data_IF_123479154188
#
_entry.id   IF_123479154188
#
_cell.length_a   1.000
_cell.length_b   1.000
_cell.length_c   1.000
_cell.angle_alpha   90.00
_cell.angle_beta   90.00
_cell.angle_gamma   90.00
#
_symmetry.space_group_name_H-M   'P 1'
#
loop_
_entity.id
_entity.type
_entity.pdbx_description
1 polymer ?
#
# COMPACT_ATOMS: atom_id res chain seq x y z
N UNK A 1 -55.73 29.03 31.56
CA UNK A 1 -56.24 30.42 30.66
C UNK A 1 -55.06 30.80 29.72
N UNK A 2 -54.86 31.56 28.28
CA UNK A 2 -56.17 31.09 27.34
C UNK A 2 -56.35 30.27 26.30
N UNK A 3 -57.44 30.28 25.33
CA UNK A 3 -57.96 29.32 24.33
C UNK A 3 -58.07 29.86 23.14
N UNK A 4 -57.38 29.40 22.09
CA UNK A 4 -57.57 28.36 20.90
C UNK A 4 -57.77 28.78 19.45
N UNK A 5 -57.52 27.48 18.25
CA UNK A 5 -57.91 27.23 17.10
C UNK A 5 -57.63 28.38 16.44
N UNK A 6 -56.87 27.94 14.67
CA UNK A 6 -57.29 27.22 13.72
C UNK A 6 -57.95 27.74 13.11
N UNK A 7 -58.05 27.95 11.69
CA UNK A 7 -58.27 27.88 10.55
C UNK A 7 -57.42 27.52 9.21
N UNK A 8 -57.28 26.62 8.25
CA UNK A 8 -57.84 25.93 7.54
C UNK A 8 -58.24 27.18 5.89
N UNK A 9 -57.35 26.55 5.05
CA UNK A 9 -57.65 27.41 3.67
C UNK A 9 -57.36 26.17 2.88
N UNK A 10 -58.19 25.72 2.12
CA UNK A 10 -57.57 24.59 0.95
C UNK A 10 -58.38 24.51 -0.39
N UNK A 11 -57.91 25.06 -1.39
CA UNK A 11 -58.31 24.56 -2.62
C UNK A 11 -57.10 24.27 -3.46
N UNK A 12 -57.19 23.41 -4.24
CA UNK A 12 -58.08 22.19 -5.27
C UNK A 12 -58.19 23.69 -6.94
N UNK A 13 -57.91 23.52 -7.68
CA UNK A 13 -57.27 21.84 -8.60
C UNK A 13 -57.52 22.08 -9.79
N UNK A 14 -56.74 22.05 -10.78
CA UNK A 14 -57.02 22.12 -12.16
C UNK A 14 -55.85 21.74 -13.37
N UNK A 15 -56.15 20.21 -13.18
CA UNK A 15 -55.44 19.62 -13.99
C UNK A 15 -55.62 19.49 -15.35
N UNK A 16 -54.95 19.78 -16.43
CA UNK A 16 -55.20 19.07 -17.73
C UNK A 16 -53.61 19.20 -18.43
N UNK A 17 -53.14 18.00 -18.23
CA UNK A 17 -53.31 16.70 -19.21
C UNK A 17 -52.99 17.16 -20.92
N UNK A 18 -52.06 16.68 -21.05
CA UNK A 18 -51.80 15.91 -23.05
C UNK A 18 -50.57 15.05 -22.59
N UNK A 19 -50.47 14.14 -22.00
CA UNK A 19 -49.45 13.32 -22.57
C UNK A 19 -50.40 12.56 -24.34
N UNK A 20 -49.74 11.56 -24.44
CA UNK A 20 -48.65 10.37 -24.18
C UNK A 20 -47.39 10.16 -25.78
N UNK A 21 -46.34 9.76 -25.18
CA UNK A 21 -45.69 8.67 -25.82
C UNK A 21 -44.84 8.32 -25.03
N UNK A 22 -44.66 6.16 -24.21
CA UNK A 22 -45.41 5.18 -24.99
C UNK A 22 -44.38 4.96 -25.88
N UNK A 23 -43.94 3.95 -26.31
CA UNK A 23 -43.51 2.37 -25.26
C UNK A 23 -42.02 1.89 -24.96
N UNK A 24 -41.12 1.36 -24.74
CA UNK A 24 -41.71 0.26 -24.06
C UNK A 24 -40.10 -0.30 -23.01
N UNK A 25 -40.27 -0.71 -21.45
CA UNK A 25 -40.30 -1.93 -20.88
C UNK A 25 -40.08 -3.16 -21.67
N UNK A 26 -39.09 -4.14 -20.59
CA UNK A 26 -38.76 -3.75 -19.20
C UNK A 26 -37.75 -5.14 -19.69
N UNK A 27 -38.09 -6.05 -18.28
CA UNK A 27 -38.18 -6.36 -16.95
C UNK A 27 -36.63 -6.98 -16.45
N UNK A 28 -36.21 -6.75 -15.02
CA UNK A 28 -37.29 -6.36 -13.98
C UNK A 28 -36.29 -7.40 -12.76
N UNK A 29 -37.06 -6.99 -11.25
CA UNK A 29 -36.85 -7.53 -9.69
C UNK A 29 -35.57 -8.17 -9.60
N UNK A 30 -35.32 -7.46 -8.39
CA UNK A 30 -34.03 -7.65 -7.44
C UNK A 30 -33.98 -7.03 -6.06
N UNK A 31 -34.00 -7.11 -5.15
CA UNK A 31 -33.65 -5.97 -3.63
C UNK A 31 -32.81 -6.27 -3.29
N UNK A 32 -31.73 -5.99 -3.20
CA UNK A 32 -30.95 -5.67 -1.88
C UNK A 32 -30.68 -4.47 -1.22
N UNK A 33 -31.88 -4.24 -0.68
CA UNK A 33 -31.35 -3.33 0.67
C UNK A 33 -30.73 -3.80 1.86
N UNK A 34 -30.00 -3.30 2.89
CA UNK A 34 -29.16 -3.70 4.18
C UNK A 34 -27.79 -4.89 3.82
N UNK A 35 -27.14 -4.40 4.79
CA UNK A 35 -25.50 -4.90 4.81
C UNK A 35 -25.26 -5.34 3.35
N UNK A 36 -23.56 -5.04 3.97
CA UNK A 36 -22.50 -5.12 2.98
C UNK A 36 -21.70 -6.58 2.79
N UNK A 37 -21.31 -6.61 1.51
CA UNK A 37 -20.16 -7.83 1.23
C UNK A 37 -20.05 -7.51 -0.15
N UNK A 38 -18.91 -8.07 -0.58
CA UNK A 38 -17.91 -6.85 -1.62
C UNK A 38 -17.73 -8.00 -2.87
N UNK A 39 -16.85 -6.82 -4.22
CA UNK A 39 -16.11 -7.10 -5.10
C UNK A 39 -17.74 -6.38 -6.35
N UNK A 40 -16.39 -6.17 -7.12
CA UNK A 40 -16.88 -5.16 -8.47
C UNK A 40 -15.80 -4.09 -8.98
N UNK A 41 -14.75 -4.84 -9.90
CA UNK A 41 -14.52 -4.36 -11.29
C UNK A 41 -15.63 -3.66 -11.68
N UNK A 42 -14.87 -2.54 -12.32
CA UNK A 42 -15.10 -1.50 -12.91
C UNK A 42 -15.22 -1.78 -14.20
N UNK A 43 -16.37 -1.28 -15.03
CA UNK A 43 -16.33 -1.40 -16.43
C UNK A 43 -15.80 -0.53 -17.14
N UNK A 44 -15.11 -1.29 -18.56
CA UNK A 44 -14.25 -0.81 -19.30
C UNK A 44 -13.87 -1.79 -20.42
N UNK A 45 -15.29 -2.04 -21.31
CA UNK A 45 -15.25 -3.11 -22.17
C UNK A 45 -15.44 -1.91 -23.88
N UNK A 46 -14.50 -1.91 -24.28
CA UNK A 46 -14.89 -1.84 -25.92
C UNK A 46 -14.23 -2.72 -26.81
N UNK A 47 -15.27 -2.68 -27.83
CA UNK A 47 -14.94 -3.44 -29.03
C UNK A 47 -13.92 -3.02 -29.68
N UNK A 48 -12.91 -4.30 -30.29
CA UNK A 48 -11.48 -4.19 -31.18
C UNK A 48 -11.77 -5.42 -31.80
N UNK A 49 -12.08 -6.12 -33.02
CA UNK A 49 -12.04 -7.19 -33.98
C UNK A 49 -10.50 -7.34 -34.15
N UNK A 50 -10.13 -8.56 -33.29
CA UNK A 50 -8.40 -8.60 -32.87
C UNK A 50 -7.74 -9.98 -33.28
N UNK A 51 -8.62 -11.43 -33.22
CA UNK A 51 -7.75 -12.77 -32.77
C UNK A 51 -7.37 -12.93 -33.91
N UNK A 52 -5.30 -12.47 -32.74
CA UNK A 52 -4.52 -13.55 -34.01
C UNK A 52 -4.11 -14.16 -32.56
N UNK A 53 -3.69 -15.24 -33.38
CA UNK A 53 -2.92 -16.44 -32.50
C UNK A 53 -1.57 -16.27 -31.74
N UNK A 54 -1.44 -15.49 -31.45
CA UNK A 54 -0.86 -14.76 -30.31
C UNK A 54 0.14 -15.56 -29.14
N UNK A 55 0.65 -16.30 -28.41
CA UNK A 55 1.12 -16.62 -27.30
C UNK A 55 1.82 -15.30 -26.80
N UNK A 56 1.71 -14.07 -26.42
CA UNK A 56 2.59 -13.42 -25.88
C UNK A 56 3.08 -13.96 -23.99
N UNK A 57 3.64 -14.88 -23.76
CA UNK A 57 4.66 -14.64 -22.64
C UNK A 57 5.15 -13.48 -22.10
N UNK A 58 4.32 -13.10 -20.89
CA UNK A 58 4.61 -11.87 -20.75
C UNK A 58 3.91 -11.55 -19.21
N UNK A 59 3.27 -12.11 -18.80
CA UNK A 59 2.40 -11.92 -17.64
C UNK A 59 3.55 -11.80 -16.17
N UNK A 60 4.19 -10.52 -15.58
CA UNK A 60 4.78 -10.93 -14.56
C UNK A 60 4.31 -11.11 -13.42
N UNK A 61 4.75 -12.06 -12.99
CA UNK A 61 4.75 -13.14 -11.73
C UNK A 61 3.41 -12.12 -10.65
N UNK A 62 2.68 -12.02 -10.59
CA UNK A 62 1.29 -11.18 -9.48
C UNK A 62 1.77 -9.95 -8.50
N UNK A 63 1.14 -9.48 -8.40
CA UNK A 63 0.54 -8.04 -7.77
C UNK A 63 -0.37 -9.07 -6.59
N UNK A 64 -0.15 -10.16 -6.04
CA UNK A 64 -0.73 -10.97 -5.26
C UNK A 64 -0.18 -10.62 -4.08
N UNK A 65 -1.07 -10.71 -3.02
CA UNK A 65 -0.62 -10.75 -1.22
C UNK A 65 0.51 -11.52 -1.38
N UNK A 66 1.80 -11.06 -1.02
CA UNK A 66 3.31 -12.03 -1.11
C UNK A 66 3.32 -12.59 0.32
N UNK A 67 2.68 -14.07 -0.08
CA UNK A 67 2.60 -14.55 0.90
C UNK A 67 4.64 -14.81 2.27
N UNK A 68 4.05 -15.69 2.84
CA UNK A 68 5.54 -15.86 3.76
C UNK A 68 6.62 -15.97 2.34
N UNK A 69 7.79 -15.64 2.50
CA UNK A 69 9.13 -15.68 1.23
C UNK A 69 9.66 -17.27 2.24
N UNK A 70 9.55 -18.47 1.08
CA UNK A 70 10.00 -19.17 1.40
C UNK A 70 12.11 -18.49 1.75
N UNK A 71 12.17 -18.97 2.81
CA UNK A 71 13.89 -18.67 3.11
C UNK A 71 14.44 -19.24 2.40
N UNK A 72 14.53 -20.73 2.29
CA UNK A 72 15.25 -21.17 1.31
C UNK A 72 15.67 -20.73 0.29
N UNK A 73 14.86 -19.82 -0.28
CA UNK A 73 15.36 -19.51 -1.60
C UNK A 73 15.53 -17.92 -1.51
N UNK A 74 16.02 -17.99 -0.72
CA UNK A 74 16.42 -16.36 -0.22
C UNK A 74 18.38 -15.94 -0.86
N UNK A 75 18.43 -14.88 -0.86
CA UNK A 75 20.28 -14.77 -0.96
C UNK A 75 20.55 -14.78 0.00
N UNK A 76 20.04 -14.79 1.34
CA UNK A 76 20.52 -15.10 2.75
C UNK A 76 19.61 -15.77 3.55
N UNK A 77 19.72 -17.27 3.14
CA UNK A 77 18.54 -18.23 4.13
C UNK A 77 18.41 -17.65 5.47
N UNK A 78 19.49 -17.70 6.59
CA UNK A 78 19.87 -17.06 7.88
C UNK A 78 19.12 -16.11 8.06
N UNK A 79 19.12 -14.58 7.60
CA UNK A 79 18.90 -13.68 8.00
C UNK A 79 17.38 -13.49 7.55
N UNK A 80 16.17 -14.27 6.46
CA UNK A 80 15.43 -14.59 6.44
C UNK A 80 14.39 -15.44 7.43
N UNK A 81 15.32 -16.08 7.68
CA UNK A 81 14.75 -17.08 9.15
C UNK A 81 14.68 -16.34 10.33
N UNK A 82 15.80 -15.14 10.93
CA UNK A 82 15.88 -14.40 11.54
C UNK A 82 14.64 -13.70 11.94
N UNK A 83 14.78 -12.98 10.46
CA UNK A 83 13.23 -12.31 10.44
C UNK A 83 11.84 -12.39 10.70
N UNK A 84 11.77 -13.54 10.19
CA UNK A 84 10.78 -14.26 9.94
C UNK A 84 9.99 -14.84 11.60
N UNK A 85 10.90 -15.24 12.35
CA UNK A 85 11.58 -15.52 14.19
C UNK A 85 10.91 -14.32 14.21
N UNK A 86 11.17 -13.13 14.15
CA UNK A 86 10.97 -11.73 15.03
C UNK A 86 9.75 -11.36 14.67
N UNK A 87 9.25 -11.66 13.20
CA UNK A 87 8.14 -10.80 13.10
C UNK A 87 6.80 -12.07 13.82
N UNK A 88 6.61 -13.55 14.34
CA UNK A 88 6.44 -14.20 14.74
C UNK A 88 6.27 -14.09 16.04
N UNK A 89 7.64 -13.69 16.91
CA UNK A 89 7.63 -13.18 18.42
C UNK A 89 7.02 -11.79 18.76
N UNK A 90 6.86 -11.11 17.62
CA UNK A 90 5.77 -10.04 18.01
C UNK A 90 4.76 -9.86 17.54
N UNK A 91 4.65 -10.89 16.65
CA UNK A 91 2.82 -11.13 16.67
C UNK A 91 2.36 -12.02 17.55
N UNK A 92 3.22 -12.85 18.07
CA UNK A 92 3.25 -13.29 20.06
C UNK A 92 2.78 -12.10 20.62
N UNK A 93 3.69 -11.39 21.23
CA UNK A 93 3.97 -11.08 21.79
C UNK A 93 2.43 -9.22 21.91
N UNK A 94 2.00 -9.03 20.76
CA UNK A 94 1.34 -7.95 20.12
C UNK A 94 0.19 -8.95 19.79
N UNK A 95 -0.37 -9.70 20.36
CA UNK A 95 -1.87 -10.99 19.21
C UNK A 95 -3.03 -9.89 20.22
N UNK A 96 -2.80 -9.73 21.67
CA UNK A 96 -3.90 -9.69 22.66
C UNK A 96 -4.57 -7.93 22.11
N UNK A 97 -3.63 -6.91 21.39
CA UNK A 97 -3.64 -6.01 20.85
C UNK A 97 -4.37 -5.79 19.58
N UNK A 98 -5.22 -5.08 19.32
CA UNK A 98 -5.78 -4.62 18.13
C UNK A 98 -5.51 -3.34 17.83
N UNK A 99 -6.26 -2.82 16.39
CA UNK A 99 -6.34 -1.80 15.82
C UNK A 99 -4.93 -0.58 15.70
N UNK A 100 -4.98 0.09 16.12
CA UNK A 100 -4.05 1.17 16.57
C UNK A 100 -2.88 1.02 17.13
N UNK A 101 -2.98 0.36 18.48
CA UNK A 101 -2.26 -0.29 19.11
C UNK A 101 -1.45 -1.57 19.15
N UNK A 102 -2.39 -2.52 18.46
CA UNK A 102 -1.51 -3.16 17.70
C UNK A 102 -0.65 -3.25 16.68
N UNK A 103 -0.94 -2.14 15.75
CA UNK A 103 0.50 -1.14 15.18
C UNK A 103 1.29 -0.56 16.18
N UNK A 104 1.18 0.13 16.54
CA UNK A 104 2.62 0.49 17.29
C UNK A 104 3.45 -0.14 18.32
N UNK A 105 2.27 -1.64 19.34
CA UNK A 105 3.36 -3.01 19.59
C UNK A 105 4.31 -3.48 18.62
N UNK A 106 3.59 -3.57 17.06
CA UNK A 106 4.56 -4.67 16.23
C UNK A 106 5.62 -3.62 15.76
N UNK A 107 5.44 -2.21 15.52
CA UNK A 107 6.54 -1.15 15.16
C UNK A 107 7.79 -1.01 16.32
N UNK A 108 7.20 -1.14 17.71
CA UNK A 108 8.57 -0.96 19.06
C UNK A 108 8.75 -2.27 18.62
N UNK A 109 8.58 -3.45 18.82
CA UNK A 109 9.01 -4.72 18.76
C UNK A 109 10.10 -4.99 17.31
N UNK A 110 9.41 -4.61 15.79
CA UNK A 110 10.75 -4.08 15.00
C UNK A 110 11.77 -3.27 14.88
N UNK A 111 11.73 -1.59 16.05
CA UNK A 111 12.84 -0.94 15.96
C UNK A 111 13.60 -1.91 17.28
N UNK A 112 13.24 -2.85 17.94
CA UNK A 112 13.97 -3.86 18.78
C UNK A 112 14.51 -4.73 18.10
N UNK A 113 14.19 -4.71 17.30
CA UNK A 113 15.14 -6.08 16.09
C UNK A 113 16.92 -6.00 16.82
N UNK A 114 17.10 -7.33 17.07
CA UNK A 114 18.94 -7.96 16.82
C UNK A 114 19.74 -7.01 15.71
N UNK A 115 20.31 -6.19 15.34
CA UNK A 115 21.11 -6.21 14.20
C UNK A 115 21.86 -6.93 13.90
N UNK A 116 22.50 -7.86 15.08
CA UNK A 116 23.53 -8.85 14.87
C UNK A 116 22.77 -10.02 14.02
N UNK A 117 21.28 -10.66 13.80
CA UNK A 117 20.46 -11.28 13.24
C UNK A 117 20.20 -11.27 11.91
N UNK A 118 20.55 -9.54 11.71
CA UNK A 118 20.46 -8.60 9.74
C UNK A 118 21.18 -9.51 9.27
N UNK A 119 20.88 -9.13 7.71
CA UNK A 119 22.35 -9.84 6.94
C UNK A 119 23.20 -8.81 5.99
N UNK A 120 23.27 -7.59 7.13
CA UNK A 120 24.17 -6.74 7.62
C UNK A 120 23.99 -5.72 8.86
N UNK A 121 24.79 -6.19 9.91
CA UNK A 121 24.49 -5.55 10.75
C UNK A 121 25.19 -4.07 10.82
N UNK A 122 26.16 -3.77 10.09
CA UNK A 122 26.76 -2.39 10.19
C UNK A 122 25.47 -1.24 9.66
N UNK A 123 24.65 -1.54 8.36
CA UNK A 123 23.64 -1.17 7.71
C UNK A 123 22.51 -1.11 8.92
N UNK A 124 22.30 -2.30 9.16
CA UNK A 124 21.14 -2.35 10.39
C UNK A 124 21.16 -1.10 11.64
N UNK A 125 22.45 -1.37 12.42
CA UNK A 125 22.48 -0.23 13.49
C UNK A 125 22.55 1.27 12.68
N UNK A 126 22.68 1.69 11.48
CA UNK A 126 23.21 2.73 10.96
C UNK A 126 21.63 3.25 10.90
N UNK A 127 20.97 2.53 10.23
CA UNK A 127 19.33 2.41 10.35
C UNK A 127 18.35 2.68 11.58
N UNK A 128 18.95 2.01 12.28
CA UNK A 128 18.25 2.38 13.79
C UNK A 128 18.77 3.82 14.64
N UNK A 129 19.69 3.76 14.32
CA UNK A 129 20.52 5.82 15.00
C UNK A 129 19.91 6.54 13.95
N UNK A 130 19.57 6.61 12.78
CA UNK A 130 18.95 7.40 11.39
C UNK A 130 17.29 7.21 12.00
N UNK A 131 16.51 5.93 12.88
CA UNK A 131 15.42 5.71 13.03
C UNK A 131 15.17 6.80 14.75
N UNK A 132 15.94 6.97 15.18
CA UNK A 132 15.74 7.56 16.63
C UNK A 132 16.08 9.16 16.30
N UNK A 133 16.89 9.48 15.21
CA UNK A 133 17.40 10.65 15.21
C UNK A 133 16.25 11.53 14.13
N UNK A 134 15.15 10.70 13.24
CA UNK A 134 13.71 10.64 12.78
C UNK A 134 12.73 10.52 13.99
N UNK A 135 13.02 10.44 14.96
CA UNK A 135 12.04 10.40 15.69
C UNK A 135 11.08 11.41 16.22
N UNK A 136 9.52 11.20 16.12
CA UNK A 136 8.75 12.67 16.13
C UNK A 136 8.35 13.15 14.56
N UNK A 137 9.21 12.66 13.69
CA UNK A 137 8.45 12.76 12.33
C UNK A 137 7.96 11.28 11.56
N UNK A 138 6.51 11.57 11.26
CA UNK A 138 6.04 10.34 10.03
C UNK A 138 5.58 10.81 9.14
N UNK A 139 5.16 9.55 8.42
CA UNK A 139 4.87 9.37 6.82
C UNK A 139 5.54 9.99 5.85
N UNK A 140 5.49 10.81 5.04
CA UNK A 140 6.45 11.62 3.98
C UNK A 140 7.93 11.97 4.73
N UNK A 141 7.84 12.45 5.81
CA UNK A 141 9.25 13.81 6.37
C UNK A 141 9.44 12.67 6.89
N UNK A 142 9.47 11.86 7.57
CA UNK A 142 10.07 10.78 8.13
C UNK A 142 10.84 9.94 7.50
N UNK A 143 10.62 9.71 5.78
CA UNK A 143 11.03 8.91 4.74
C UNK A 143 12.06 10.10 4.33
N UNK A 144 12.22 11.25 4.33
CA UNK A 144 12.67 11.87 3.81
C UNK A 144 14.10 12.47 4.96
N UNK A 145 14.15 12.45 6.14
CA UNK A 145 14.94 13.02 7.06
C UNK A 145 15.47 11.26 7.21
N UNK A 146 14.88 10.25 6.93
CA UNK A 146 16.20 9.31 7.03
C UNK A 146 16.56 9.25 6.03
N UNK A 147 16.03 9.44 4.29
CA UNK A 147 16.79 9.73 3.38
C UNK A 147 18.25 10.32 3.58
N UNK A 148 17.75 11.99 3.85
CA UNK A 148 19.34 12.34 4.34
C UNK A 148 19.77 12.09 5.45
N UNK A 149 20.03 11.37 6.28
CA UNK A 149 20.83 10.98 7.27
C UNK A 149 20.74 9.73 7.29
N UNK A 150 20.66 8.77 6.37
CA UNK A 150 21.59 7.55 5.88
C UNK A 150 22.74 7.49 5.03
N UNK A 151 23.72 7.14 6.30
CA UNK A 151 25.18 6.67 5.80
C UNK A 151 24.71 6.34 4.27
N UNK A 152 26.09 6.61 3.89
CA UNK A 152 26.83 5.63 2.27
C UNK A 152 26.65 3.72 3.14
N UNK A 153 26.49 2.84 2.39
CA UNK A 153 26.69 1.46 2.79
C UNK A 153 28.38 1.57 2.19
N UNK A 154 28.98 0.60 3.00
CA UNK A 154 30.21 0.19 2.38
C UNK A 154 29.88 -1.22 1.44
N UNK A 155 30.25 -1.04 0.26
CA UNK A 155 30.26 -1.96 -0.50
C UNK A 155 30.58 -3.47 -0.83
N UNK A 156 31.49 -3.01 -0.11
CA UNK A 156 32.98 -4.09 -0.29
C UNK A 156 32.45 -5.33 0.44
N UNK A 157 31.58 -4.81 1.37
CA UNK A 157 30.87 -6.31 2.64
C UNK A 157 29.45 -6.58 1.86
N UNK A 158 29.19 -6.15 1.07
CA UNK A 158 28.00 -6.86 0.59
C UNK A 158 27.92 -8.05 -0.27
N UNK A 159 26.91 -8.91 -0.40
CA UNK A 159 26.79 -10.10 -1.45
C UNK A 159 27.05 -9.98 -2.65
N UNK A 160 26.21 -8.73 -3.04
CA UNK A 160 26.44 -8.48 -4.36
C UNK A 160 27.04 -6.70 -4.20
N UNK A 161 28.78 -6.57 -4.53
CA UNK A 161 29.11 -4.91 -4.39
C UNK A 161 28.96 -4.30 -5.60
N UNK A 162 29.09 -5.10 -6.93
CA UNK A 162 28.38 -4.00 -8.31
C UNK A 162 26.98 -3.55 -7.98
N UNK A 163 25.75 -4.41 -7.48
CA UNK A 163 24.60 -4.02 -7.54
C UNK A 163 24.68 -2.99 -5.77
N UNK A 164 25.37 -3.22 -5.62
CA UNK A 164 25.31 -2.45 -3.94
C UNK A 164 25.93 -0.66 -4.73
N UNK A 165 26.91 -1.02 -5.66
CA UNK A 165 27.12 0.70 -5.89
C UNK A 165 26.58 1.16 -6.97
N UNK A 166 25.96 0.34 -7.63
CA UNK A 166 24.72 0.90 -8.69
C UNK A 166 23.70 1.54 -7.62
N UNK A 167 23.26 1.15 -6.87
CA UNK A 167 21.99 1.50 -5.68
C UNK A 167 22.47 2.64 -5.13
N UNK A 168 23.95 2.74 -4.56
CA UNK A 168 24.45 3.80 -4.08
C UNK A 168 24.29 5.20 -5.00
N UNK A 169 25.48 4.72 -6.69
CA UNK A 169 25.46 5.86 -7.45
C UNK A 169 23.81 6.61 -7.51
N UNK A 170 22.66 4.92 -7.50
CA UNK A 170 21.41 6.12 -7.91
C UNK A 170 21.19 6.35 -6.74
N UNK A 171 21.40 6.39 -5.63
CA UNK A 171 21.12 7.05 -4.53
C UNK A 171 21.14 8.69 -4.58
N UNK A 172 23.13 8.62 -5.07
CA UNK A 172 23.72 10.15 -4.84
C UNK A 172 22.97 10.37 -5.97
N UNK A 173 22.63 10.32 -7.60
CA UNK A 173 22.20 10.86 -8.18
C UNK A 173 20.63 11.18 -8.26
N UNK A 174 20.17 10.86 -7.04
CA UNK A 174 18.90 11.20 -6.78
C UNK A 174 18.46 12.11 -5.70
N UNK A 175 19.17 12.62 -4.65
CA UNK A 175 19.41 12.92 -3.13
C UNK A 175 18.79 14.02 -3.39
N UNK A 176 19.18 14.60 -3.97
CA UNK A 176 18.48 16.38 -4.20
C UNK A 176 16.61 16.26 -4.38
N UNK A 177 16.05 14.58 -4.87
CA UNK A 177 14.83 14.79 -5.04
C UNK A 177 14.24 14.21 -3.76
N UNK A 178 12.98 14.60 -3.38
CA UNK A 178 12.06 14.32 -2.44
C UNK A 178 10.72 13.36 -2.43
N UNK A 179 10.27 12.20 -1.47
CA UNK A 179 8.58 11.68 -1.75
C UNK A 179 8.66 10.81 -3.22
N UNK A 180 7.77 10.81 -3.68
CA UNK A 180 7.24 10.38 -5.08
C UNK A 180 8.57 10.67 -6.13
N UNK A 181 9.12 12.04 -6.50
CA UNK A 181 9.92 12.25 -7.58
C UNK A 181 11.24 11.45 -6.90
N UNK A 182 11.89 10.93 -6.02
CA UNK A 182 13.11 10.33 -5.57
C UNK A 182 12.97 8.71 -5.89
N UNK A 183 11.58 8.23 -5.72
CA UNK A 183 11.12 7.15 -6.05
C UNK A 183 11.26 7.06 -7.55
N UNK A 184 10.71 7.96 -8.05
CA UNK A 184 10.55 8.20 -9.52
C UNK A 184 12.21 8.09 -10.34
N UNK A 185 13.18 8.76 -10.10
CA UNK A 185 14.21 9.10 -10.23
C UNK A 185 15.34 7.63 -9.92
N UNK A 186 15.15 7.05 -8.83
CA UNK A 186 15.37 5.82 -8.50
C UNK A 186 14.94 4.72 -9.45
N UNK A 187 13.24 4.65 -10.02
CA UNK A 187 12.82 3.43 -10.79
C UNK A 187 14.14 4.05 -12.59
N UNK A 188 13.89 5.12 -12.59
CA UNK A 188 14.94 5.28 -13.39
C UNK A 188 15.76 5.01 -14.00
N UNK A 189 16.69 5.01 -13.24
CA UNK A 189 18.28 4.38 -12.69
C UNK A 189 17.88 2.80 -12.89
N UNK A 190 17.57 2.20 -12.90
CA UNK A 190 17.34 0.75 -13.15
C UNK A 190 16.14 0.53 -14.45
N UNK A 191 15.39 1.30 -15.19
CA UNK A 191 14.48 1.17 -16.35
C UNK A 191 15.18 0.62 -17.34
N UNK A 192 15.85 0.84 -17.46
CA UNK A 192 17.30 1.15 -19.28
C UNK A 192 18.27 -0.07 -19.19
N UNK A 193 17.69 -0.88 -18.60
CA UNK A 193 18.39 -2.84 -18.37
C UNK A 193 18.03 -3.47 -18.60
#
# INVERSE_FOLDING_TARGET
MKTRLMIIGSALMASLLCLPAMAQTGPGTGPCGAAPCPGGMGPGMGPGPGMGPGAGQGMAPGMGRRGPRNCDQAQNPEACKAHQQAHEQARAACQDKVGPERKQCMGDQMQNFDCAKSGNPPQCEARKKVYQECKGQTGPAFRQCVQQKMPPVECSTATDPKRCEQVQKAREACKDKAGPDYMGCLRAQFSGK
#
